data_IF_025396591070
#
_entry.id   IF_025396591070
#
_cell.length_a   1.000
_cell.length_b   1.000
_cell.length_c   1.000
_cell.angle_alpha   90.00
_cell.angle_beta   90.00
_cell.angle_gamma   90.00
#
_symmetry.space_group_name_H-M   'P 1'
#
loop_
_entity.id
_entity.type
_entity.pdbx_description
1 polymer ?
#
# COMPACT_ATOMS: atom_id res chain seq x y z
N UNK A 1 20.51 -0.75 28.84
CA UNK A 1 19.30 0.03 28.36
C UNK A 1 19.17 -0.02 27.16
N UNK A 2 20.49 1.31 26.35
CA UNK A 2 20.00 1.42 25.23
C UNK A 2 20.00 -0.23 23.82
N UNK A 3 21.17 -0.85 24.62
CA UNK A 3 21.24 -2.13 23.89
C UNK A 3 19.86 -3.23 23.51
N UNK A 4 19.12 -3.18 24.37
CA UNK A 4 18.01 -4.10 25.05
C UNK A 4 16.79 -3.21 23.88
N UNK A 5 16.27 -2.08 23.71
CA UNK A 5 16.05 -1.51 23.03
C UNK A 5 15.75 -1.53 21.90
N UNK A 6 17.43 -1.86 21.53
CA UNK A 6 17.88 -1.81 19.63
C UNK A 6 17.67 -3.23 19.61
N UNK A 7 18.14 -4.53 20.29
CA UNK A 7 17.36 -5.52 19.70
C UNK A 7 15.84 -6.05 19.96
N UNK A 8 15.11 -5.05 20.89
CA UNK A 8 13.93 -5.77 20.75
C UNK A 8 13.34 -4.89 19.10
N UNK A 9 13.76 -4.21 18.91
CA UNK A 9 13.35 -3.57 17.93
C UNK A 9 13.81 -4.17 16.56
N UNK A 10 15.30 -4.86 16.47
CA UNK A 10 15.52 -6.11 15.63
C UNK A 10 14.44 -7.16 15.82
N UNK A 11 14.15 -7.88 16.79
CA UNK A 11 13.47 -8.89 16.99
C UNK A 11 12.14 -8.95 16.41
N UNK A 12 11.92 -7.90 16.53
CA UNK A 12 10.06 -6.77 15.68
C UNK A 12 10.12 -7.23 14.43
N UNK A 13 11.22 -6.02 14.14
CA UNK A 13 11.41 -6.20 12.53
C UNK A 13 11.60 -7.58 11.88
N UNK A 14 12.24 -8.70 12.25
CA UNK A 14 12.36 -10.04 12.08
C UNK A 14 11.62 -10.72 11.93
N UNK A 15 10.42 -10.82 12.91
CA UNK A 15 9.32 -11.39 13.81
C UNK A 15 8.52 -10.91 12.24
N UNK A 16 8.15 -9.47 11.99
CA UNK A 16 7.45 -9.36 11.16
C UNK A 16 8.07 -9.30 9.46
N UNK A 17 9.12 -9.62 9.35
CA UNK A 17 9.93 -9.93 7.78
C UNK A 17 9.28 -11.07 7.72
N UNK A 18 9.55 -12.50 8.49
CA UNK A 18 8.80 -13.56 8.65
C UNK A 18 7.59 -13.54 8.50
N UNK A 19 6.53 -12.76 9.29
CA UNK A 19 5.32 -12.37 8.78
C UNK A 19 4.63 -12.37 7.04
N UNK A 20 5.38 -10.87 7.35
CA UNK A 20 4.70 -10.60 5.89
C UNK A 20 5.35 -11.50 4.64
N UNK A 21 6.27 -12.42 4.50
CA UNK A 21 7.02 -12.81 3.64
C UNK A 21 6.17 -14.12 3.61
N UNK A 22 5.77 -14.82 4.88
CA UNK A 22 5.07 -16.41 4.94
C UNK A 22 3.71 -16.41 5.18
N UNK A 23 2.87 -15.01 5.71
CA UNK A 23 1.73 -14.79 5.60
C UNK A 23 0.99 -13.83 4.69
N UNK A 24 1.56 -12.46 4.71
CA UNK A 24 0.49 -11.04 4.34
C UNK A 24 0.94 -11.33 2.56
N UNK A 25 2.40 -11.75 2.18
CA UNK A 25 2.77 -12.41 0.78
C UNK A 25 2.06 -13.04 -0.17
N UNK A 26 1.29 -14.70 0.55
CA UNK A 26 0.33 -15.35 -0.20
C UNK A 26 -0.78 -14.79 -0.60
N UNK A 27 -1.53 -14.55 1.10
CA UNK A 27 -2.64 -13.69 1.26
C UNK A 27 -2.87 -12.94 -0.31
N UNK A 28 -1.92 -11.92 -0.01
CA UNK A 28 -1.77 -11.18 -1.03
C UNK A 28 -2.04 -11.50 -2.60
N UNK A 29 -1.13 -12.42 -2.57
CA UNK A 29 -1.00 -12.96 -4.12
C UNK A 29 -2.89 -13.70 -4.56
N UNK A 30 -3.10 -14.69 -3.37
CA UNK A 30 -4.64 -14.83 -3.60
C UNK A 30 -5.73 -14.19 -3.91
N UNK A 31 -5.62 -12.45 -3.21
CA UNK A 31 -6.45 -11.67 -3.55
C UNK A 31 -6.37 -11.03 -4.63
N UNK A 32 -5.40 -11.23 -5.48
CA UNK A 32 -4.92 -11.01 -6.79
C UNK A 32 -5.46 -11.71 -7.82
N UNK A 33 -5.22 -12.93 -7.64
CA UNK A 33 -5.90 -13.44 -8.44
C UNK A 33 -7.23 -14.07 -8.41
N UNK A 34 -7.73 -13.58 -7.45
CA UNK A 34 -9.11 -12.98 -7.42
C UNK A 34 -9.81 -12.14 -8.00
N UNK A 35 -8.82 -10.91 -7.66
CA UNK A 35 -9.35 -9.92 -8.61
C UNK A 35 -9.38 -9.75 -9.82
N UNK A 36 -8.19 -10.26 -10.62
CA UNK A 36 -8.36 -10.33 -11.54
C UNK A 36 -8.28 -11.92 -12.10
N UNK A 37 -10.15 -12.29 -12.06
CA UNK A 37 -10.63 -13.46 -12.02
C UNK A 37 -10.47 -13.63 -13.65
N UNK A 38 -11.40 -14.95 -14.52
CA UNK A 38 -11.44 -15.39 -15.67
C UNK A 38 -11.99 -14.25 -16.15
N UNK A 39 -13.25 -13.63 -15.78
CA UNK A 39 -14.19 -12.27 -16.45
C UNK A 39 -13.02 -11.50 -16.45
N UNK A 40 -12.77 -10.61 -15.98
CA UNK A 40 -11.92 -9.53 -16.50
C UNK A 40 -10.55 -10.21 -17.52
N UNK A 41 -10.14 -11.20 -17.48
CA UNK A 41 -9.08 -11.55 -18.19
C UNK A 41 -10.13 -11.51 -19.80
N UNK A 42 -11.18 -12.17 -19.87
CA UNK A 42 -11.64 -12.50 -21.03
C UNK A 42 -12.57 -11.05 -21.42
N UNK A 43 -12.92 -9.80 -20.70
CA UNK A 43 -13.08 -8.49 -21.02
C UNK A 43 -12.25 -7.58 -21.27
N UNK A 44 -11.12 -8.01 -20.96
CA UNK A 44 -9.98 -7.35 -21.25
C UNK A 44 -9.52 -7.69 -22.83
N UNK A 45 -9.25 -9.19 -22.86
CA UNK A 45 -8.91 -9.67 -24.10
C UNK A 45 -10.35 -9.34 -25.25
N UNK A 46 -11.44 -9.41 -24.75
CA UNK A 46 -12.46 -8.89 -26.07
C UNK A 46 -12.56 -7.37 -26.59
N UNK A 47 -11.58 -6.80 -25.79
CA UNK A 47 -11.37 -5.41 -25.61
C UNK A 47 -10.92 -4.96 -26.93
N UNK A 48 -11.46 -3.78 -27.74
CA UNK A 48 -10.69 -3.11 -29.21
C UNK A 48 -9.32 -2.62 -28.40
N UNK A 49 -9.63 -1.97 -27.35
CA UNK A 49 -8.34 -0.76 -26.71
C UNK A 49 -7.73 -1.18 -25.69
N UNK A 50 -7.88 -1.69 -25.61
CA UNK A 50 -7.83 -2.41 -23.39
C UNK A 50 -6.41 -3.66 -23.91
N UNK A 51 -5.32 -4.24 -23.84
CA UNK A 51 -4.69 -5.19 -23.47
C UNK A 51 -3.90 -5.86 -22.03
N UNK A 52 -3.58 -6.96 -22.10
CA UNK A 52 -2.69 -6.96 -20.68
C UNK A 52 -1.25 -6.76 -21.76
N UNK A 53 -0.16 -6.32 -21.33
CA UNK A 53 1.13 -6.10 -21.56
C UNK A 53 1.79 -7.05 -20.63
N UNK A 54 1.25 -7.33 -19.46
CA UNK A 54 1.71 -8.07 -18.36
C UNK A 54 0.86 -8.38 -17.60
N UNK A 55 0.70 -10.18 -17.60
CA UNK A 55 0.00 -10.20 -16.25
C UNK A 55 1.12 -11.27 -15.65
N UNK A 56 1.18 -10.86 -14.58
CA UNK A 56 2.02 -11.69 -13.53
C UNK A 56 1.11 -12.02 -12.09
N UNK A 57 1.83 -13.06 -11.53
CA UNK A 57 1.09 -13.59 -10.22
C UNK A 57 0.84 -12.29 -8.71
N UNK A 58 1.03 -10.85 -9.23
CA UNK A 58 0.71 -9.57 -8.26
C UNK A 58 0.70 -8.23 -8.75
N UNK A 59 0.87 -8.33 -10.13
CA UNK A 59 1.26 -7.33 -11.17
C UNK A 59 0.21 -7.28 -12.34
N UNK A 60 -0.82 -6.36 -12.79
CA UNK A 60 -1.46 -6.33 -14.00
C UNK A 60 -0.82 -5.11 -14.95
N UNK A 61 -0.17 -4.88 -15.75
CA UNK A 61 -0.02 -3.67 -16.78
C UNK A 61 -1.30 -4.22 -18.25
N UNK A 62 -1.57 -2.80 -18.24
CA UNK A 62 -2.46 -2.91 -18.96
C UNK A 62 -1.88 -1.80 -19.82
N UNK A 63 -2.21 -2.26 -21.01
CA UNK A 63 -1.96 -1.47 -22.75
C UNK A 63 -3.26 -0.84 -23.19
N UNK A 64 -3.36 0.40 -22.87
CA UNK A 64 -4.60 1.29 -23.56
C UNK A 64 -4.27 1.75 -24.99
N UNK A 65 -4.25 1.22 -25.88
CA UNK A 65 -4.23 2.12 -27.49
C UNK A 65 -5.66 2.04 -27.89
N UNK A 66 -5.95 3.68 -28.34
CA UNK A 66 -6.90 4.22 -29.13
C UNK A 66 -6.40 5.23 -30.30
N UNK A 67 -6.37 4.94 -31.33
CA UNK A 67 -5.76 6.28 -32.31
C UNK A 67 -4.17 6.08 -32.34
N UNK A 68 -3.72 7.59 -31.71
CA UNK A 68 -2.69 7.70 -31.94
C UNK A 68 -1.87 7.98 -30.19
N UNK A 69 -3.06 7.33 -29.48
CA UNK A 69 -2.83 7.23 -27.78
C UNK A 69 -2.45 6.12 -27.34
N UNK A 70 -1.19 5.69 -27.03
CA UNK A 70 -0.77 4.53 -26.13
C UNK A 70 -0.57 5.24 -25.01
N UNK A 71 -0.93 4.14 -24.08
CA UNK A 71 -0.53 4.40 -22.55
C UNK A 71 -0.59 2.83 -21.66
N UNK A 72 0.40 2.99 -20.86
CA UNK A 72 0.38 2.09 -19.99
C UNK A 72 -0.44 2.32 -18.77
N UNK A 73 -1.14 1.43 -18.14
CA UNK A 73 -1.60 1.75 -16.81
C UNK A 73 -1.07 0.25 -15.78
N UNK A 74 -0.87 0.78 -14.22
CA UNK A 74 -0.33 -0.13 -13.50
C UNK A 74 -1.32 -0.77 -12.10
N UNK A 75 -1.72 -1.76 -12.39
CA UNK A 75 -1.95 -1.98 -11.24
C UNK A 75 -1.36 -3.21 -9.99
N UNK A 76 -0.87 -3.16 -9.10
CA UNK A 76 -0.58 -4.03 -7.50
C UNK A 76 -1.09 -3.69 -6.79
N UNK A 77 -1.25 -5.01 -6.29
CA UNK A 77 -2.18 -5.00 -5.39
C UNK A 77 -1.62 -4.20 -3.86
N UNK A 78 -1.62 -3.74 -3.19
CA UNK A 78 -1.58 -3.07 -1.83
C UNK A 78 -0.95 -3.95 -0.68
N UNK A 79 -0.44 -3.35 0.67
CA UNK A 79 0.19 -4.49 1.12
C UNK A 79 1.40 -5.13 0.85
N UNK A 80 2.32 -4.29 -0.56
CA UNK A 80 3.34 -4.81 -0.82
C UNK A 80 4.36 -4.38 -0.13
N UNK A 81 6.13 -4.14 -0.80
CA UNK A 81 6.94 -3.68 -0.48
C UNK A 81 6.86 -2.35 0.18
N UNK A 82 6.03 -1.29 -0.09
CA UNK A 82 5.75 0.12 0.58
C UNK A 82 5.46 -0.56 1.93
N UNK A 83 4.24 -0.85 1.68
CA UNK A 83 3.66 -1.34 3.49
C UNK A 83 4.44 -1.76 4.31
N UNK A 84 5.79 -2.79 3.26
CA UNK A 84 6.29 -3.43 4.47
C UNK A 84 7.46 -2.40 4.57
N UNK A 85 8.24 -1.33 4.27
CA UNK A 85 9.20 -0.42 4.13
C UNK A 85 8.55 0.67 5.54
N UNK A 86 7.08 0.72 5.30
CA UNK A 86 6.53 1.49 5.90
C UNK A 86 6.22 1.08 7.77
N UNK A 87 5.78 -0.19 7.59
CA UNK A 87 6.41 -1.17 8.93
C UNK A 87 7.51 -1.09 9.53
N UNK A 88 8.13 -1.06 8.94
CA UNK A 88 10.07 -0.92 9.45
C UNK A 88 10.18 0.37 10.13
N UNK A 89 9.72 1.38 8.83
CA UNK A 89 10.23 2.38 9.14
C UNK A 89 9.32 2.84 10.81
N UNK A 90 8.28 2.58 10.99
CA UNK A 90 7.46 2.93 12.21
C UNK A 90 8.04 1.73 13.78
N UNK A 91 8.45 1.01 13.38
CA UNK A 91 9.29 0.37 14.52
C UNK A 91 10.42 0.83 14.61
N UNK A 92 11.39 1.36 13.87
CA UNK A 92 13.14 1.89 13.56
C UNK A 92 12.83 2.93 14.71
N UNK A 93 11.47 3.99 14.51
CA UNK A 93 11.25 4.98 15.21
C UNK A 93 10.58 5.00 16.48
N UNK A 94 10.15 3.60 16.61
CA UNK A 94 9.25 3.58 17.74
C UNK A 94 7.84 4.48 17.55
N UNK A 95 7.10 4.21 16.31
CA UNK A 95 6.08 4.86 16.72
C UNK A 95 5.16 4.76 17.49
N UNK A 96 4.14 5.58 17.86
CA UNK A 96 2.86 4.34 18.44
C UNK A 96 1.86 4.07 18.08
N UNK A 97 1.43 3.01 18.64
CA UNK A 97 0.18 2.13 18.11
C UNK A 97 -0.63 2.67 16.72
N UNK A 98 -1.02 3.32 17.01
CA UNK A 98 -2.50 4.25 16.49
C UNK A 98 -1.22 4.36 14.90
N UNK A 99 -0.23 4.83 14.14
CA UNK A 99 0.34 5.18 13.38
C UNK A 99 0.35 3.74 12.80
N UNK A 100 0.38 2.12 13.24
CA UNK A 100 1.16 0.99 12.37
C UNK A 100 -0.90 0.77 12.37
N UNK A 101 -2.05 0.95 12.91
CA UNK A 101 -3.35 0.89 12.81
C UNK A 101 -3.68 2.14 11.52
N UNK A 102 -3.35 3.23 11.03
CA UNK A 102 -3.18 4.33 10.40
C UNK A 102 -2.72 3.73 8.85
N UNK A 103 -1.62 3.12 9.17
CA UNK A 103 -1.06 2.27 7.94
C UNK A 103 -1.63 1.35 7.28
N UNK A 104 -2.50 0.33 8.51
CA UNK A 104 -2.79 -1.06 7.99
C UNK A 104 -4.34 -0.18 7.37
N UNK A 105 -4.80 0.76 7.75
CA UNK A 105 -6.42 1.10 7.50
C UNK A 105 -6.06 2.02 6.15
N UNK A 106 -5.08 2.70 5.66
CA UNK A 106 -4.82 3.13 4.11
C UNK A 106 -5.06 2.41 3.35
N UNK A 107 -3.76 1.20 3.67
CA UNK A 107 -4.13 -0.04 2.68
C UNK A 107 -5.18 -0.79 2.32
N UNK A 108 -5.87 -1.21 3.35
CA UNK A 108 -6.72 -1.26 3.28
C UNK A 108 -8.04 -0.81 2.43
N UNK A 109 -8.55 0.50 2.73
CA UNK A 109 -9.14 1.32 2.10
C UNK A 109 -8.66 1.14 0.57
N UNK A 110 -7.37 1.20 0.53
CA UNK A 110 -6.61 1.25 -0.89
C UNK A 110 -7.20 0.46 -1.51
N UNK A 111 -6.79 -1.25 -1.01
CA UNK A 111 -7.55 -2.60 -1.49
C UNK A 111 -8.63 -2.76 -1.97
N UNK A 112 -9.80 -2.62 -1.04
CA UNK A 112 -11.45 -2.37 -1.11
C UNK A 112 -11.25 -1.56 -2.24
N UNK A 113 -11.11 -0.36 -2.40
CA UNK A 113 -11.68 0.67 -3.96
C UNK A 113 -10.96 0.53 -4.71
N UNK A 114 -9.64 -0.11 -4.89
CA UNK A 114 -9.09 -1.02 -6.17
C UNK A 114 -9.76 -2.36 -6.53
N UNK A 115 -10.67 -3.17 -5.54
CA UNK A 115 -11.36 -4.04 -6.00
C UNK A 115 -12.81 -3.43 -6.69
N UNK A 116 -13.01 -2.58 -6.01
CA UNK A 116 -14.38 -2.46 -6.33
C UNK A 116 -13.89 -1.90 -7.46
N UNK A 117 -13.18 -0.69 -8.41
CA UNK A 117 -12.87 -0.54 -9.62
C UNK A 117 -12.68 -1.72 -10.64
N UNK A 118 -12.47 -2.37 -10.13
CA UNK A 118 -11.87 -3.30 -10.73
C UNK A 118 -13.14 -4.44 -11.45
N UNK A 119 -14.10 -4.41 -10.35
CA UNK A 119 -15.47 -4.46 -10.52
C UNK A 119 -16.02 -4.30 -11.68
N UNK A 120 -16.00 -2.92 -12.25
CA UNK A 120 -16.52 -2.27 -12.95
C UNK A 120 -16.12 -2.74 -14.06
N UNK A 121 -16.85 -2.09 -15.46
CA UNK A 121 -16.55 -2.78 -16.75
C UNK A 121 -15.01 -1.62 -17.34
N UNK A 122 -13.67 -2.32 -16.62
CA UNK A 122 -12.15 -1.27 -17.06
C UNK A 122 -12.18 -0.93 -18.07
N UNK A 123 -12.79 -2.12 -19.35
CA UNK A 123 -12.31 -2.19 -20.82
C UNK A 123 -12.94 -0.72 -21.48
N UNK A 124 -14.41 -0.52 -20.78
CA UNK A 124 -14.60 1.07 -21.43
C UNK A 124 -14.76 1.80 -20.55
N UNK A 125 -13.82 1.57 -19.71
CA UNK A 125 -13.74 3.29 -18.25
C UNK A 125 -12.34 3.30 -18.27
N UNK A 126 -11.49 3.99 -19.32
CA UNK A 126 -10.64 5.01 -19.22
C UNK A 126 -10.43 5.54 -17.82
N UNK A 127 -11.28 5.97 -16.81
CA UNK A 127 -11.31 6.85 -15.71
C UNK A 127 -11.00 5.66 -14.41
N UNK A 128 -11.75 4.79 -14.39
CA UNK A 128 -11.59 3.62 -13.70
C UNK A 128 -10.48 3.11 -13.64
N UNK A 129 -9.42 3.11 -14.83
CA UNK A 129 -8.05 2.76 -15.46
C UNK A 129 -7.14 3.78 -14.55
N UNK A 130 -7.20 4.74 -14.94
CA UNK A 130 -6.57 6.15 -14.16
C UNK A 130 -6.85 5.89 -12.59
N UNK A 131 -8.01 5.77 -12.05
CA UNK A 131 -8.00 5.65 -10.29
C UNK A 131 -7.32 4.40 -10.45
N UNK A 132 -7.78 3.27 -11.03
CA UNK A 132 -6.50 2.26 -10.39
C UNK A 132 -5.27 2.17 -10.37
N UNK A 133 -4.50 2.74 -11.31
CA UNK A 133 -3.27 3.23 -11.14
C UNK A 133 -3.01 4.15 -10.31
N UNK A 134 -3.35 5.30 -10.09
CA UNK A 134 -3.57 6.12 -8.80
C UNK A 134 -3.61 5.63 -7.44
N UNK A 135 -4.21 4.63 -7.32
CA UNK A 135 -4.58 3.45 -5.81
C UNK A 135 -3.16 3.37 -6.09
N UNK A 136 -2.87 2.73 -6.98
CA UNK A 136 -1.65 1.18 -6.83
C UNK A 136 -0.77 1.69 -6.99
N UNK A 137 -0.18 2.40 -7.73
CA UNK A 137 1.00 3.40 -8.21
C UNK A 137 1.73 4.89 -6.97
N UNK A 138 0.59 5.37 -6.62
CA UNK A 138 1.18 6.22 -6.00
C UNK A 138 0.43 6.80 -4.70
N UNK A 139 -1.08 6.85 -4.61
CA UNK A 139 -1.12 6.08 -2.97
C UNK A 139 -0.85 5.67 -2.51
N UNK A 140 -0.49 4.15 -2.26
CA UNK A 140 0.01 3.30 -1.54
C UNK A 140 1.31 3.51 -0.92
N UNK A 141 1.97 4.10 -1.61
CA UNK A 141 3.02 4.31 -1.87
C UNK A 141 3.35 5.62 -0.65
N UNK A 142 2.61 6.97 -0.80
CA UNK A 142 2.43 7.53 -0.73
C UNK A 142 2.11 7.67 0.94
N UNK A 143 0.95 7.29 1.39
CA UNK A 143 0.01 6.75 2.34
C UNK A 143 1.55 5.72 3.39
N UNK A 144 2.49 5.26 2.54
CA UNK A 144 3.43 4.20 3.28
C UNK A 144 4.42 5.04 4.25
N UNK A 145 4.75 6.02 3.47
CA UNK A 145 5.71 7.03 3.38
C UNK A 145 5.33 7.82 4.30
N UNK A 146 4.04 8.40 3.84
CA UNK A 146 3.57 9.91 4.90
C UNK A 146 3.42 9.67 5.81
N UNK A 147 3.09 8.53 6.37
CA UNK A 147 3.09 8.01 7.80
C UNK A 147 4.17 8.03 8.67
N UNK A 148 5.27 7.88 8.21
CA UNK A 148 6.69 8.36 8.59
C UNK A 148 6.52 9.19 9.47
N UNK A 149 6.94 9.98 8.94
CA UNK A 149 7.50 11.50 9.08
C UNK A 149 6.27 12.22 10.02
N UNK A 150 4.75 11.87 9.69
CA UNK A 150 3.72 12.49 10.46
C UNK A 150 3.83 12.02 11.76
N UNK A 151 4.08 10.45 11.75
CA UNK A 151 4.66 10.06 13.44
C UNK A 151 5.82 11.17 14.37
N UNK A 152 6.72 11.31 13.42
CA UNK A 152 8.33 11.95 14.23
C UNK A 152 7.26 13.33 14.62
N UNK A 153 6.74 14.09 13.30
CA UNK A 153 5.98 15.28 13.96
C UNK A 153 4.72 14.78 15.04
N UNK A 154 3.97 14.41 15.32
CA UNK A 154 3.25 14.20 16.28
C UNK A 154 4.18 13.62 17.75
N UNK A 155 5.02 12.91 17.71
CA UNK A 155 6.27 12.65 18.86
C UNK A 155 7.09 14.08 19.25
N UNK A 156 7.04 14.63 18.74
CA UNK A 156 8.00 15.85 18.71
C UNK A 156 7.18 16.56 19.68
N UNK A 157 5.63 17.16 18.76
CA UNK A 157 4.88 18.30 19.69
C UNK A 157 4.76 17.54 20.61
N UNK A 158 4.34 16.08 20.98
CA UNK A 158 4.05 15.94 22.90
C UNK A 158 4.96 15.54 23.56
N UNK A 159 6.00 15.73 23.00
CA UNK A 159 7.19 16.15 24.46
C UNK A 159 7.10 17.35 24.46
N UNK A 160 7.03 18.47 23.05
CA UNK A 160 7.23 19.52 23.66
C UNK A 160 6.37 20.09 24.76
N UNK A 161 4.98 19.72 24.64
CA UNK A 161 4.12 20.07 25.27
C UNK A 161 4.01 19.36 26.69
N UNK A 162 4.75 18.30 26.81
CA UNK A 162 4.86 17.52 27.82
C UNK A 162 5.93 18.40 29.16
N UNK A 163 6.85 18.99 28.76
CA UNK A 163 8.18 19.79 29.34
C UNK A 163 7.54 21.10 29.48
N UNK A 164 6.71 22.05 28.36
CA UNK A 164 6.02 23.21 29.17
C UNK A 164 5.19 22.83 30.12
N UNK A 165 3.99 21.84 30.50
CA UNK A 165 3.48 21.72 31.69
C UNK A 165 3.95 21.34 32.90
N UNK A 166 5.52 20.84 32.67
CA UNK A 166 6.21 20.43 33.74
C UNK A 166 6.85 21.70 34.32
N UNK A 167 7.45 22.53 33.39
CA UNK A 167 7.81 23.87 34.00
C UNK A 167 6.72 25.20 34.44
N UNK A 168 5.66 24.74 34.33
CA UNK A 168 4.50 25.61 34.82
C UNK A 168 3.96 24.90 36.16
N UNK A 169 4.69 24.21 36.33
CA UNK A 169 4.30 23.38 37.73
C UNK A 169 5.07 23.67 39.06
N UNK A 170 6.11 23.49 38.53
CA UNK A 170 7.29 23.86 39.51
C UNK A 170 8.10 24.94 39.41
#
# INVERSE_FOLDING_TARGET
MKAEKYLIKAVLIAAYMLFHIYLLRPVRTAVFQYQVDEKLVESVQESQYLSFQKLDTRLAVFEYSEGNSEKLFFYKVPFGSFFFLGMIGLILIGADKKFFIVLMSAHSVILISASFVLMIDIDQNLIALHILDFLSTYLAPLSALGVIPLSLFYKKNNYSSYVQNSLAKG
#
